data_IF_647211027180
#
_entry.id   IF_647211027180
#
_cell.length_a   1.000
_cell.length_b   1.000
_cell.length_c   1.000
_cell.angle_alpha   90.00
_cell.angle_beta   90.00
_cell.angle_gamma   90.00
#
_symmetry.space_group_name_H-M   'P 1'
#
loop_
_entity.id
_entity.type
_entity.pdbx_description
1 polymer ?
#
# COMPACT_ATOMS: atom_id res chain seq x y z
N UNK A 1 56.70 -5.80 37.97
CA UNK A 1 56.63 -5.37 36.83
C UNK A 1 55.43 -6.28 36.36
N UNK A 2 53.74 -6.35 36.54
CA UNK A 2 52.90 -7.25 36.14
C UNK A 2 52.13 -6.43 35.25
N UNK A 3 52.63 -7.36 34.06
CA UNK A 3 51.04 -6.77 32.70
C UNK A 3 50.05 -7.27 32.97
N UNK A 4 48.71 -6.49 32.81
CA UNK A 4 47.39 -7.18 33.37
C UNK A 4 47.04 -6.57 31.46
N UNK A 5 46.78 -7.89 31.23
CA UNK A 5 46.16 -8.02 29.74
C UNK A 5 45.19 -7.36 29.76
N UNK A 6 44.63 -6.14 28.85
CA UNK A 6 42.87 -6.29 28.74
C UNK A 6 42.33 -6.72 27.55
N UNK A 7 41.36 -7.87 27.87
CA UNK A 7 41.16 -8.53 26.87
C UNK A 7 40.11 -7.43 26.36
N UNK A 8 39.80 -6.83 24.65
CA UNK A 8 38.40 -6.25 24.52
C UNK A 8 37.47 -7.56 24.30
N UNK A 9 36.47 -7.89 24.77
CA UNK A 9 35.53 -7.97 23.85
C UNK A 9 34.81 -7.34 23.12
N UNK A 10 35.38 -6.96 21.55
CA UNK A 10 34.57 -7.33 20.35
C UNK A 10 32.73 -8.03 20.56
N UNK A 11 31.66 -7.39 20.77
CA UNK A 11 30.33 -6.80 20.99
C UNK A 11 30.05 -7.28 19.75
N UNK A 12 29.74 -8.25 18.86
CA UNK A 12 28.75 -8.05 17.96
C UNK A 12 27.68 -7.84 17.91
N UNK A 13 26.87 -6.66 17.60
CA UNK A 13 25.79 -6.50 17.68
C UNK A 13 24.80 -7.36 15.95
N UNK A 14 24.00 -8.02 16.47
CA UNK A 14 23.45 -8.71 15.30
C UNK A 14 22.36 -7.34 15.04
N UNK A 15 22.54 -6.97 14.16
CA UNK A 15 21.76 -6.11 13.13
C UNK A 15 20.52 -7.39 12.91
N UNK A 16 19.42 -7.08 13.71
CA UNK A 16 17.87 -7.14 13.39
C UNK A 16 17.65 -6.48 12.27
N UNK A 17 17.71 -7.07 11.17
CA UNK A 17 16.70 -6.78 9.53
C UNK A 17 15.78 -6.52 9.65
N UNK A 18 14.72 -5.84 10.26
CA UNK A 18 13.22 -5.36 9.77
C UNK A 18 12.87 -5.72 8.52
N UNK A 19 12.38 -7.22 8.54
CA UNK A 19 11.81 -7.27 6.94
C UNK A 19 10.78 -6.06 6.87
N UNK A 20 10.31 -6.01 5.66
CA UNK A 20 9.34 -5.20 5.30
C UNK A 20 8.15 -6.29 5.21
N UNK A 21 7.17 -5.66 5.74
CA UNK A 21 5.55 -6.73 6.16
C UNK A 21 5.33 -6.76 4.60
N UNK A 22 5.25 -7.85 4.05
CA UNK A 22 4.22 -8.49 2.70
C UNK A 22 3.31 -7.71 2.76
N UNK A 23 2.86 -7.68 1.49
CA UNK A 23 1.40 -6.96 0.93
C UNK A 23 0.70 -8.03 1.01
N UNK A 24 -0.63 -7.92 1.57
CA UNK A 24 -1.68 -9.21 1.81
C UNK A 24 -2.40 -9.04 0.48
N UNK A 25 -2.19 -7.47 -0.44
CA UNK A 25 -3.41 -8.18 -1.43
C UNK A 25 -2.71 -8.79 -2.67
N UNK A 26 -3.42 -9.77 -3.39
CA UNK A 26 -2.93 -10.64 -4.26
C UNK A 26 -3.27 -9.24 -5.68
N UNK A 27 -2.19 -9.81 -6.55
CA UNK A 27 -1.76 -8.85 -7.69
C UNK A 27 -2.81 -7.57 -7.63
N UNK A 28 -2.19 -6.46 -6.86
CA UNK A 28 -2.03 -5.32 -6.08
C UNK A 28 -2.06 -4.19 -7.55
N UNK A 29 -1.00 -4.45 -7.94
CA UNK A 29 -0.29 -3.93 -9.38
C UNK A 29 -0.86 -4.13 -10.59
N UNK A 30 -2.15 -5.51 -10.44
CA UNK A 30 -2.86 -6.00 -11.57
C UNK A 30 -1.52 -6.35 -12.79
N UNK A 31 -0.54 -6.78 -12.48
CA UNK A 31 0.22 -7.67 -13.09
C UNK A 31 0.64 -9.10 -14.13
N UNK A 32 -0.49 -9.90 -12.96
CA UNK A 32 -0.91 -11.23 -13.10
C UNK A 32 -1.91 -11.43 -14.43
N UNK A 33 -2.25 -10.60 -15.02
CA UNK A 33 -2.82 -11.15 -16.21
C UNK A 33 -2.20 -10.61 -17.55
N UNK A 34 -1.85 -10.79 -18.45
CA UNK A 34 -0.67 -10.88 -19.98
C UNK A 34 -1.93 -9.96 -20.68
N UNK A 35 -1.61 -8.51 -20.87
CA UNK A 35 -2.17 -7.57 -21.77
C UNK A 35 -1.28 -7.01 -22.78
N UNK A 36 -1.36 -6.87 -23.59
CA UNK A 36 -0.26 -6.16 -24.98
C UNK A 36 -0.04 -4.69 -24.40
N UNK A 37 0.76 -4.03 -24.88
CA UNK A 37 1.78 -2.67 -24.91
C UNK A 37 0.25 -1.88 -25.59
N UNK A 38 -0.21 -0.78 -25.06
CA UNK A 38 -1.22 -0.44 -26.06
C UNK A 38 -2.72 -0.63 -25.88
N UNK A 39 -3.38 -1.61 -25.10
CA UNK A 39 -4.11 -2.37 -24.87
C UNK A 39 -4.96 -2.18 -23.58
N UNK A 40 -6.23 -2.39 -24.25
CA UNK A 40 -7.55 -2.42 -23.12
C UNK A 40 -8.09 -4.34 -23.08
N UNK A 41 -8.98 -4.48 -22.31
CA UNK A 41 -9.73 -5.54 -21.83
C UNK A 41 -10.80 -5.79 -20.78
N UNK A 42 -11.78 -6.11 -20.86
CA UNK A 42 -12.92 -6.00 -19.87
C UNK A 42 -13.21 -7.23 -19.29
N UNK A 43 -12.80 -7.52 -17.89
CA UNK A 43 -13.00 -9.17 -17.59
C UNK A 43 -13.68 -8.77 -16.63
N UNK A 44 -14.70 -9.77 -16.57
CA UNK A 44 -16.06 -10.32 -14.98
C UNK A 44 -14.83 -10.60 -13.78
N UNK A 45 -13.64 -10.77 -13.72
CA UNK A 45 -12.45 -10.79 -12.67
C UNK A 45 -11.15 -10.89 -13.07
N UNK A 46 -10.19 -10.26 -12.12
CA UNK A 46 -8.81 -10.66 -12.18
C UNK A 46 -8.07 -11.62 -11.38
N UNK A 47 -7.09 -12.13 -11.31
CA UNK A 47 -6.59 -12.67 -10.56
C UNK A 47 -6.59 -11.60 -9.03
N UNK A 48 -6.91 -12.77 -8.25
CA UNK A 48 -7.02 -11.54 -6.56
C UNK A 48 -8.42 -10.88 -6.54
N UNK A 49 -8.93 -10.71 -7.54
CA UNK A 49 -10.05 -9.53 -8.15
C UNK A 49 -11.82 -9.61 -8.52
N UNK A 50 -12.45 -9.58 -7.70
CA UNK A 50 -13.92 -10.13 -8.06
C UNK A 50 -14.73 -8.52 -8.69
N UNK A 51 -14.90 -8.67 -9.97
CA UNK A 51 -15.37 -7.46 -10.62
C UNK A 51 -16.90 -7.89 -10.14
N UNK A 52 -17.87 -6.35 -9.86
CA UNK A 52 -19.14 -6.62 -10.02
C UNK A 52 -20.22 -5.83 -10.77
N UNK A 53 -21.25 -5.99 -11.27
CA UNK A 53 -21.55 -5.20 -12.53
C UNK A 53 -20.78 -4.86 -13.67
N UNK A 54 -19.92 -4.47 -14.41
CA UNK A 54 -19.89 -4.22 -15.83
C UNK A 54 -18.16 -4.29 -15.48
N UNK A 55 -17.79 -4.88 -14.36
CA UNK A 55 -16.45 -5.98 -14.46
C UNK A 55 -15.81 -4.88 -13.71
N UNK A 56 -14.48 -5.02 -14.23
CA UNK A 56 -13.03 -4.78 -14.39
C UNK A 56 -12.26 -4.33 -15.78
N UNK A 57 -12.05 -3.32 -16.27
CA UNK A 57 -11.32 -2.54 -17.29
C UNK A 57 -10.01 -3.01 -16.62
N UNK A 58 -8.77 -3.72 -17.25
CA UNK A 58 -7.76 -3.81 -17.01
C UNK A 58 -6.73 -2.89 -19.00
N UNK A 59 -5.90 -1.93 -18.13
CA UNK A 59 -5.60 -0.99 -19.29
C UNK A 59 -3.42 -1.33 -19.51
N UNK A 60 -3.34 -1.66 -20.60
CA UNK A 60 -1.78 -1.35 -20.36
C UNK A 60 -1.09 -0.70 -21.65
N UNK A 61 -0.57 0.71 -20.69
CA UNK A 61 0.08 2.08 -21.84
C UNK A 61 -1.03 2.49 -22.90
N UNK A 62 -2.35 2.79 -22.60
CA UNK A 62 -3.63 3.12 -23.04
C UNK A 62 -4.27 4.07 -22.48
N UNK A 63 -4.15 5.71 -22.90
CA UNK A 63 -5.17 6.07 -21.97
C UNK A 63 -4.17 6.48 -20.59
N UNK A 64 -3.08 6.84 -20.95
CA UNK A 64 -1.87 6.79 -19.73
C UNK A 64 -0.99 5.98 -19.70
N UNK A 65 -0.27 5.50 -18.53
CA UNK A 65 0.73 4.79 -18.19
C UNK A 65 0.80 4.48 -16.93
N UNK A 66 0.89 3.11 -16.25
CA UNK A 66 0.52 2.69 -15.21
C UNK A 66 1.90 3.37 -13.56
N UNK A 67 1.30 3.38 -13.04
CA UNK A 67 2.07 3.77 -11.61
C UNK A 67 3.14 2.84 -11.03
N UNK A 68 2.73 1.20 -11.19
CA UNK A 68 3.72 0.12 -10.72
C UNK A 68 3.51 -0.53 -12.18
N UNK A 69 4.79 -1.62 -12.89
CA UNK A 69 4.47 -2.08 -13.36
C UNK A 69 3.81 -1.67 -15.18
N UNK A 70 3.24 -2.38 -15.07
CA UNK A 70 2.67 -2.25 -17.21
C UNK A 70 1.17 -1.93 -16.82
N UNK A 71 0.36 -2.69 -16.61
CA UNK A 71 -0.90 -2.75 -15.99
C UNK A 71 -1.68 -1.75 -15.14
N UNK A 72 -2.84 -1.14 -14.86
CA UNK A 72 -3.46 -0.68 -14.10
C UNK A 72 -5.06 -0.70 -14.48
N UNK A 73 -6.09 -0.33 -13.51
CA UNK A 73 -7.62 -0.75 -13.84
C UNK A 73 -8.41 0.49 -13.41
N UNK A 74 -9.81 0.41 -14.32
CA UNK A 74 -10.75 1.38 -14.33
C UNK A 74 -11.72 0.75 -14.35
N UNK A 75 -13.28 1.39 -14.03
CA UNK A 75 -14.51 0.75 -13.36
C UNK A 75 -15.64 1.49 -13.56
N UNK A 76 -15.33 2.10 -14.80
CA UNK A 76 -16.50 2.74 -15.63
C UNK A 76 -16.47 2.18 -17.04
N UNK A 77 -16.60 0.94 -17.24
CA UNK A 77 -15.98 0.36 -18.15
C UNK A 77 -17.09 0.17 -19.84
N UNK A 78 -18.46 -0.39 -19.00
CA UNK A 78 -19.80 -0.02 -20.50
C UNK A 78 -20.86 0.71 -19.41
N UNK A 79 -20.08 0.83 -17.84
CA UNK A 79 -21.24 1.30 -17.09
C UNK A 79 -20.40 1.23 -15.64
N UNK A 80 -20.64 1.91 -14.61
CA UNK A 80 -19.81 2.46 -13.31
C UNK A 80 -20.11 0.85 -12.63
N UNK A 81 -18.89 0.81 -12.37
CA UNK A 81 -18.67 -0.78 -12.25
C UNK A 81 -17.80 -0.86 -10.47
N UNK A 82 -17.62 -2.02 -9.83
CA UNK A 82 -17.11 -2.32 -8.94
C UNK A 82 -16.20 -3.11 -9.07
N UNK A 83 -15.16 -3.44 -8.09
CA UNK A 83 -14.32 -4.50 -7.72
C UNK A 83 -13.89 -4.36 -5.78
N UNK A 84 -14.24 -5.80 -5.81
CA UNK A 84 -13.38 -5.98 -4.32
C UNK A 84 -12.28 -7.63 -4.04
N UNK A 85 -11.21 -7.59 -2.92
CA UNK A 85 -10.64 -8.94 -2.59
C UNK A 85 -11.13 -8.63 -1.20
N UNK A 86 -11.28 -10.06 -0.59
CA UNK A 86 -11.37 -10.40 0.90
C UNK A 86 -9.99 -11.08 1.13
N UNK A 87 -9.51 -10.17 2.04
CA UNK A 87 -8.24 -10.75 2.48
C UNK A 87 -8.28 -11.57 4.12
N UNK A 88 -7.38 -12.37 4.31
CA UNK A 88 -7.52 -12.86 5.78
C UNK A 88 -6.56 -11.87 6.73
N UNK A 89 -7.40 -11.42 7.50
CA UNK A 89 -6.31 -10.28 8.72
C UNK A 89 -6.60 -10.65 9.81
N UNK A 90 -6.15 -10.05 10.82
CA UNK A 90 -5.79 -10.43 12.28
C UNK A 90 -7.02 -9.31 13.29
N UNK A 91 -8.04 -9.95 13.86
CA UNK A 91 -8.35 -9.10 14.65
C UNK A 91 -7.85 -8.59 15.86
N UNK A 92 -7.89 -6.82 15.99
CA UNK A 92 -6.93 -6.29 16.86
C UNK A 92 -6.23 -5.45 16.11
N UNK A 93 -5.13 -6.19 15.03
CA UNK A 93 -4.26 -5.92 14.37
C UNK A 93 -4.74 -4.53 13.18
N UNK A 94 -3.42 -3.55 13.53
CA UNK A 94 -3.61 -2.42 12.47
C UNK A 94 -3.05 -2.91 11.46
N UNK A 95 -3.75 -2.14 10.58
CA UNK A 95 -3.11 -2.33 8.93
C UNK A 95 -3.01 -0.80 8.55
N UNK A 96 -1.95 -1.06 7.77
CA UNK A 96 -1.68 0.25 6.26
C UNK A 96 -2.33 0.25 4.86
N UNK A 97 -3.17 0.72 4.88
CA UNK A 97 -4.31 0.55 3.29
C UNK A 97 -3.66 1.77 2.64
N UNK A 98 -2.77 1.33 1.18
CA UNK A 98 -2.21 2.72 0.44
C UNK A 98 -2.57 2.11 -1.06
N UNK A 99 -2.91 3.00 -1.94
CA UNK A 99 -3.16 2.79 -3.50
C UNK A 99 -2.95 3.98 -3.88
N UNK A 100 -1.96 3.87 -5.38
CA UNK A 100 -2.65 4.95 -6.30
C UNK A 100 -3.85 5.22 -7.24
N UNK A 101 -3.81 6.63 -7.47
CA UNK A 101 -4.99 6.95 -8.52
C UNK A 101 -5.12 7.92 -8.99
N UNK A 102 -5.54 8.47 -10.31
CA UNK A 102 -5.55 9.49 -11.12
C UNK A 102 -6.80 9.27 -11.89
N UNK A 103 -7.44 10.72 -12.47
CA UNK A 103 -8.19 11.12 -13.24
C UNK A 103 -7.44 10.78 -14.76
N UNK A 104 -8.57 9.92 -15.77
CA UNK A 104 -8.30 9.82 -16.70
C UNK A 104 -7.87 11.05 -17.68
N UNK A 105 -6.24 10.59 -18.23
CA UNK A 105 -5.97 12.41 -18.68
C UNK A 105 -7.03 12.24 -20.30
N UNK A 106 -7.20 13.55 -20.27
CA UNK A 106 -8.01 13.99 -21.75
C UNK A 106 -9.91 13.94 -21.66
N UNK A 107 -9.79 13.80 -20.34
CA UNK A 107 -11.52 14.08 -19.53
C UNK A 107 -11.98 14.95 -18.68
N UNK A 108 -13.13 15.29 -18.82
CA UNK A 108 -13.81 16.27 -17.56
C UNK A 108 -13.62 15.88 -16.28
N UNK A 109 -13.46 16.72 -15.16
CA UNK A 109 -13.35 15.68 -13.89
C UNK A 109 -14.75 15.73 -13.56
N UNK A 110 -15.79 15.41 -14.27
CA UNK A 110 -17.02 14.90 -13.95
C UNK A 110 -17.20 13.13 -14.25
N UNK A 111 -16.29 13.17 -15.32
CA UNK A 111 -16.67 11.91 -15.71
C UNK A 111 -15.43 10.86 -14.84
N UNK A 112 -14.47 11.38 -14.18
CA UNK A 112 -13.70 11.03 -13.02
C UNK A 112 -15.28 10.70 -11.77
N UNK A 113 -14.43 9.96 -11.05
CA UNK A 113 -15.09 9.67 -9.15
C UNK A 113 -14.51 7.93 -8.97
N UNK A 114 -14.38 8.09 -7.65
CA UNK A 114 -13.82 6.32 -7.38
C UNK A 114 -13.65 6.54 -5.63
N UNK A 115 -14.61 5.91 -5.07
CA UNK A 115 -14.44 5.27 -3.71
C UNK A 115 -13.93 4.39 -3.46
N UNK A 116 -13.20 4.19 -1.93
CA UNK A 116 -13.06 3.11 -1.67
C UNK A 116 -13.87 2.21 -0.22
N UNK A 117 -13.27 1.31 0.01
CA UNK A 117 -14.08 0.53 1.37
C UNK A 117 -12.84 -0.31 1.78
N UNK A 118 -13.06 -0.50 3.22
CA UNK A 118 -12.01 -1.64 4.20
C UNK A 118 -13.28 -2.18 4.75
N UNK A 119 -14.67 -2.25 4.47
CA UNK A 119 -15.34 -3.11 5.26
C UNK A 119 -16.77 -3.91 4.22
N UNK A 120 -16.19 -3.74 3.18
CA UNK A 120 -17.30 -4.78 2.32
C UNK A 120 -18.15 -3.99 1.64
N UNK A 121 -17.77 -2.62 1.31
CA UNK A 121 -19.09 -1.61 1.40
C UNK A 121 -20.00 -1.27 2.20
N UNK A 122 -20.10 -1.60 3.54
CA UNK A 122 -20.70 -0.96 3.97
C UNK A 122 -20.55 0.68 4.49
N UNK A 123 -19.48 0.88 4.31
CA UNK A 123 -19.06 2.36 4.19
C UNK A 123 -18.08 2.51 2.81
N UNK A 124 -18.37 3.63 1.98
CA UNK A 124 -17.89 4.20 0.78
C UNK A 124 -17.50 5.50 1.06
N UNK A 125 -16.22 5.54 1.50
CA UNK A 125 -15.20 6.68 1.47
C UNK A 125 -14.89 7.28 -0.45
N UNK A 126 -15.56 8.27 -0.04
CA UNK A 126 -15.32 8.92 -1.54
C UNK A 126 -13.41 9.64 -1.30
N UNK A 127 -13.12 9.90 -2.60
CA UNK A 127 -11.37 10.14 -2.87
C UNK A 127 -11.65 11.70 -3.00
N UNK A 128 -10.42 12.43 -2.52
CA UNK A 128 -10.88 13.55 -3.39
C UNK A 128 -10.55 13.80 -4.76
N UNK A 129 -11.31 14.73 -5.60
CA UNK A 129 -11.52 15.00 -7.20
C UNK A 129 -10.33 15.95 -7.28
N UNK A 130 -9.41 14.97 -8.13
CA UNK A 130 -8.18 15.55 -8.76
C UNK A 130 -8.24 16.53 -10.16
N UNK A 131 -7.62 16.94 -10.83
CA UNK A 131 -7.16 17.26 -11.81
C UNK A 131 -7.28 16.98 -13.28
N UNK A 132 -7.80 16.68 -13.89
CA UNK A 132 -7.68 15.49 -15.31
C UNK A 132 -6.23 16.14 -15.57
N UNK A 133 -5.41 14.94 -15.70
CA UNK A 133 -4.75 15.49 -16.96
C UNK A 133 -4.39 15.68 -18.38
N UNK A 134 -3.71 16.04 -19.05
CA UNK A 134 -3.69 16.35 -20.43
C UNK A 134 -3.33 15.13 -21.54
N UNK A 135 -2.11 14.41 -20.84
CA UNK A 135 -1.63 12.86 -21.80
C UNK A 135 -1.29 12.21 -21.40
N UNK A 136 -0.76 12.00 -19.69
CA UNK A 136 -0.75 10.99 -19.37
C UNK A 136 -1.45 11.20 -17.59
N UNK A 137 -1.33 10.25 -17.13
CA UNK A 137 -1.62 9.74 -15.47
C UNK A 137 -1.09 10.33 -14.54
N UNK A 138 -1.53 11.28 -14.21
CA UNK A 138 -1.23 12.04 -12.30
C UNK A 138 -1.55 11.80 -11.68
N UNK A 139 -0.92 10.63 -11.35
CA UNK A 139 -0.60 9.62 -9.84
C UNK A 139 -0.94 10.56 -8.85
N UNK A 140 -1.91 10.59 -7.85
CA UNK A 140 -1.89 10.35 -6.37
C UNK A 140 -1.58 9.22 -5.45
N UNK A 141 -0.80 9.37 -4.42
CA UNK A 141 -0.97 8.07 -3.55
C UNK A 141 -1.81 8.81 -2.27
N UNK A 142 -2.96 7.16 -1.66
CA UNK A 142 -3.87 7.24 -1.21
C UNK A 142 -3.21 6.27 0.36
N UNK A 143 -3.79 6.99 1.43
CA UNK A 143 -3.02 5.89 2.46
C UNK A 143 -3.17 6.20 3.71
N UNK A 144 -4.20 5.17 4.19
CA UNK A 144 -4.80 5.31 5.63
C UNK A 144 -4.11 4.02 6.81
N UNK A 145 -4.75 4.02 8.22
CA UNK A 145 -4.73 2.69 8.82
C UNK A 145 -5.59 2.70 9.21
N UNK A 146 -5.92 1.39 9.56
CA UNK A 146 -6.94 0.99 10.06
C UNK A 146 -7.19 -0.36 11.43
N UNK A 147 -7.96 -0.62 12.26
CA UNK A 147 -7.66 -1.71 12.79
C UNK A 147 -8.73 -2.74 12.43
N UNK A 148 -8.22 -3.86 11.96
CA UNK A 148 -9.08 -5.07 11.13
C UNK A 148 -9.57 -6.03 12.22
N UNK A 149 -10.60 -6.92 11.62
CA UNK A 149 -11.22 -7.62 12.20
C UNK A 149 -10.36 -8.58 11.66
N UNK A 150 -11.06 -10.65 11.63
CA UNK A 150 -10.28 -11.50 11.25
C UNK A 150 -10.20 -11.55 9.83
N UNK A 151 -11.43 -10.94 8.99
CA UNK A 151 -11.33 -10.78 7.52
C UNK A 151 -11.54 -9.32 7.24
N UNK A 152 -11.02 -8.82 6.28
CA UNK A 152 -11.00 -7.80 5.44
C UNK A 152 -11.72 -7.78 4.07
N UNK A 153 -12.69 -6.97 4.00
CA UNK A 153 -13.06 -6.70 2.62
C UNK A 153 -12.96 -5.30 1.54
N UNK A 154 -11.49 -5.56 1.09
CA UNK A 154 -11.25 -4.02 0.69
C UNK A 154 -11.93 -3.82 -1.11
N UNK A 155 -12.29 -2.60 -1.56
CA UNK A 155 -13.05 -2.55 -2.59
C UNK A 155 -12.60 -0.82 -3.25
N UNK A 156 -13.38 -0.90 -4.07
CA UNK A 156 -13.07 0.42 -5.42
C UNK A 156 -14.40 0.25 -6.38
N UNK A 157 -15.10 1.49 -6.66
CA UNK A 157 -16.27 2.04 -7.28
C UNK A 157 -16.22 3.26 -8.15
N UNK A 158 -16.23 2.66 -9.16
CA UNK A 158 -16.79 4.07 -10.36
C UNK A 158 -17.68 4.57 -9.48
N UNK A 159 -17.75 6.21 -9.50
CA UNK A 159 -18.98 7.19 -9.35
C UNK A 159 -18.98 8.20 -10.02
N UNK A 160 -17.92 8.30 -11.05
CA UNK A 160 -18.33 9.58 -11.93
C UNK A 160 -19.64 9.40 -13.21
N UNK A 161 -19.81 9.94 -14.11
CA UNK A 161 -20.15 10.29 -15.03
C UNK A 161 -19.98 9.09 -15.59
N UNK A 162 -21.20 8.29 -15.95
CA UNK A 162 -21.38 7.05 -16.14
C UNK A 162 -21.44 6.86 -17.92
N UNK A 163 -19.97 7.01 -19.09
CA UNK A 163 -19.69 7.24 -19.92
C UNK A 163 -18.57 6.53 -20.66
N UNK A 164 -17.87 5.26 -20.31
CA UNK A 164 -17.29 4.37 -20.14
C UNK A 164 -15.51 4.79 -20.03
N UNK A 165 -15.42 5.80 -19.86
CA UNK A 165 -14.40 6.39 -18.73
C UNK A 165 -14.18 6.89 -17.47
N UNK A 166 -13.30 6.15 -16.75
CA UNK A 166 -12.98 6.99 -15.35
C UNK A 166 -11.56 6.77 -14.93
N UNK A 167 -11.68 6.96 -13.52
CA UNK A 167 -10.82 7.19 -12.99
C UNK A 167 -9.45 5.34 -12.78
N UNK A 168 -7.93 5.52 -12.96
CA UNK A 168 -7.13 4.96 -13.27
C UNK A 168 -7.06 4.36 -11.72
N UNK A 169 -6.49 3.18 -11.18
CA UNK A 169 -6.56 2.65 -10.35
C UNK A 169 -5.28 1.94 -10.36
N UNK A 170 -4.11 1.69 -9.34
CA UNK A 170 -2.76 1.00 -9.16
C UNK A 170 -2.01 0.84 -7.39
N UNK A 171 -1.48 -0.06 -8.28
CA UNK A 171 -0.82 -0.48 -6.38
C UNK A 171 -1.13 -0.10 -5.34
N UNK A 172 -2.44 -1.30 -5.26
CA UNK A 172 -3.08 -1.60 -3.83
C UNK A 172 -2.28 -2.20 -3.00
N UNK A 173 -2.41 -1.76 -1.92
CA UNK A 173 -1.35 -2.80 -0.79
C UNK A 173 -2.35 -2.66 0.44
N UNK A 174 -2.20 -3.83 1.18
CA UNK A 174 -2.90 -3.95 2.72
C UNK A 174 -1.49 -4.60 3.24
N UNK A 175 -0.60 -3.83 4.08
CA UNK A 175 0.13 -4.53 5.23
C UNK A 175 0.02 -4.11 6.74
N UNK A 176 0.46 -5.34 7.38
CA UNK A 176 0.72 -5.00 8.77
C UNK A 176 1.14 -4.02 9.58
N UNK A 177 0.60 -2.77 10.36
CA UNK A 177 1.27 -2.48 10.80
C UNK A 177 2.39 -2.76 11.75
N UNK A 178 3.85 -2.16 11.96
CA UNK A 178 4.60 -2.85 12.72
C UNK A 178 4.22 -1.82 13.83
N UNK A 179 4.05 -2.68 14.99
CA UNK A 179 4.42 -1.75 16.12
C UNK A 179 5.71 -1.29 15.89
N UNK A 180 5.36 0.48 16.39
CA UNK A 180 6.71 0.93 16.47
C UNK A 180 7.74 0.88 17.37
N UNK A 181 9.10 0.11 17.03
CA UNK A 181 9.67 -0.80 17.60
C UNK A 181 9.69 -0.64 19.15
N UNK A 182 9.86 -1.72 20.05
CA UNK A 182 10.33 -1.46 20.92
C UNK A 182 11.93 -1.10 21.22
N UNK A 183 12.46 -1.57 19.91
CA UNK A 183 13.63 -0.93 19.36
C UNK A 183 13.95 0.92 19.81
N UNK A 184 13.50 1.46 20.19
CA UNK A 184 13.54 2.92 20.83
C UNK A 184 13.99 2.89 22.58
N UNK A 185 13.27 1.81 22.99
CA UNK A 185 13.26 1.38 23.98
C UNK A 185 14.34 0.59 24.88
N UNK A 186 14.65 -0.37 23.75
CA UNK A 186 15.67 -0.68 23.60
C UNK A 186 17.38 -0.18 23.50
N UNK A 187 17.20 0.24 22.20
CA UNK A 187 18.27 1.68 22.41
C UNK A 187 18.52 2.38 23.43
N UNK A 188 17.42 2.99 23.53
CA UNK A 188 17.57 3.84 25.07
C UNK A 188 18.11 3.00 26.14
N UNK A 189 17.91 1.97 26.61
CA UNK A 189 18.44 0.53 27.41
C UNK A 189 19.76 0.19 27.46
N UNK A 190 19.65 0.52 26.17
CA UNK A 190 21.48 0.06 25.44
C UNK A 190 22.12 1.14 25.95
N UNK A 191 21.72 2.59 25.51
CA UNK A 191 22.71 3.95 25.44
C UNK A 191 22.78 3.95 27.30
N UNK A 192 21.41 3.66 27.76
CA UNK A 192 21.40 3.50 29.52
C UNK A 192 22.64 2.94 30.10
N UNK A 193 22.38 1.53 29.53
CA UNK A 193 23.74 0.47 29.82
C UNK A 193 25.28 1.14 29.85
N UNK A 194 25.40 1.82 28.64
CA UNK A 194 26.55 2.32 28.15
C UNK A 194 27.22 3.34 28.86
N UNK A 195 26.36 4.70 29.53
CA UNK A 195 26.59 5.74 30.04
C UNK A 195 26.75 4.87 31.69
N UNK A 196 26.11 3.87 32.17
CA UNK A 196 26.23 3.24 33.26
C UNK A 196 28.06 2.85 33.62
N UNK A 197 28.29 1.99 32.40
CA UNK A 197 29.52 1.77 32.61
C UNK A 197 30.67 2.57 32.44
N UNK A 198 30.43 3.49 31.41
CA UNK A 198 31.35 4.67 31.29
C UNK A 198 31.84 5.59 33.02
N UNK A 199 30.38 5.59 32.93
CA UNK A 199 30.54 6.29 34.89
C UNK A 199 31.40 5.29 35.66
N UNK A 200 31.15 4.30 35.77
CA UNK A 200 31.65 3.34 36.80
C UNK A 200 33.20 3.15 36.66
N UNK A 201 33.74 3.41 35.34
CA UNK A 201 35.19 3.40 34.89
C UNK A 201 36.17 4.55 35.74
N UNK A 202 35.32 6.01 34.89
CA UNK A 202 36.12 7.23 35.44
C UNK A 202 36.08 7.28 37.26
N UNK A 203 35.18 6.74 37.99
CA UNK A 203 34.89 6.67 39.55
C UNK A 203 36.09 5.50 40.42
N UNK A 204 36.92 4.86 39.54
CA UNK A 204 37.76 3.80 39.95
C UNK A 204 39.41 4.23 39.53
N UNK A 205 39.26 5.19 38.82
CA UNK A 205 40.36 5.88 38.01
C UNK A 205 40.94 7.59 39.03
N UNK A 206 39.96 7.90 39.64
CA UNK A 206 40.36 8.54 40.98
C UNK A 206 40.71 8.06 42.08
#
# INVERSE_FOLDING_TARGET
MKKVLTTIALLASPVFALAATPNLVVNGSFEDNALANGAWSNFSNINGWTGVGAGIELRNNIAGSAFDGLNYVELDTTKNSSMFQTIATQAGQSYNFSFAYANRPGTAVATNGLDFTVDGGTTWTALAALPAATTNNNWTTFSTSFVAGASTTIGFRATGTSDTLGSSLDKVSLTAAVPEPQTYALMLAGLGALGFVARRRNRQQA
#
